data_IF_628675018714
#
_entry.id   IF_628675018714
#
_cell.length_a   1.000
_cell.length_b   1.000
_cell.length_c   1.000
_cell.angle_alpha   90.00
_cell.angle_beta   90.00
_cell.angle_gamma   90.00
#
_symmetry.space_group_name_H-M   'P 1'
#
loop_
_entity.id
_entity.type
_entity.pdbx_description
1 polymer ?
#
# COMPACT_ATOMS: atom_id res chain seq x y z
N UNK A 1 8.52 -7.85 8.87
CA UNK A 1 7.67 -7.27 8.69
C UNK A 1 7.08 -6.68 9.48
N UNK A 2 6.94 -4.86 9.62
CA UNK A 2 6.86 -4.00 10.80
C UNK A 2 5.63 -4.50 11.59
N UNK A 3 4.45 -4.78 10.78
CA UNK A 3 3.08 -5.50 11.57
C UNK A 3 3.49 -6.33 12.01
N UNK A 4 3.59 -7.67 11.74
CA UNK A 4 4.12 -8.40 12.27
C UNK A 4 5.16 -9.10 13.65
N UNK A 5 6.38 -7.93 13.57
CA UNK A 5 7.58 -7.82 14.31
C UNK A 5 7.18 -6.96 15.59
N UNK A 6 6.24 -5.91 15.19
CA UNK A 6 6.44 -5.11 16.17
C UNK A 6 4.83 -4.41 17.08
N UNK A 7 3.99 -5.24 15.91
CA UNK A 7 2.53 -4.85 16.64
C UNK A 7 1.55 -6.68 16.59
N UNK A 8 2.53 -7.65 16.20
CA UNK A 8 1.73 -8.85 16.91
C UNK A 8 0.87 -9.38 15.96
N UNK A 9 0.76 -8.58 14.45
CA UNK A 9 0.21 -9.34 13.52
C UNK A 9 0.05 -10.87 13.30
N UNK A 10 -0.63 -11.58 12.86
CA UNK A 10 -0.37 -13.25 12.50
C UNK A 10 -0.10 -13.15 11.28
N UNK A 11 0.98 -13.86 10.82
CA UNK A 11 1.57 -13.60 9.44
C UNK A 11 1.70 -15.05 8.79
N UNK A 12 1.00 -14.81 7.64
CA UNK A 12 0.48 -16.20 6.58
C UNK A 12 2.36 -15.85 5.20
N UNK A 13 2.65 -17.37 5.09
CA UNK A 13 3.48 -17.08 4.12
C UNK A 13 3.32 -17.28 2.30
N UNK A 14 1.74 -17.81 2.66
CA UNK A 14 1.18 -17.92 1.42
C UNK A 14 -0.24 -17.00 1.39
N UNK A 15 -0.94 -16.93 0.57
CA UNK A 15 -2.33 -16.32 0.56
C UNK A 15 -2.87 -16.26 1.16
N UNK A 16 -3.33 -16.97 2.30
CA UNK A 16 -4.14 -17.34 3.30
C UNK A 16 -5.34 -17.05 3.22
N UNK A 17 -6.25 -17.40 2.57
CA UNK A 17 -7.69 -16.87 2.34
C UNK A 17 -8.31 -17.00 3.63
N UNK A 18 -8.00 -17.16 5.14
CA UNK A 18 -8.43 -17.22 6.21
C UNK A 18 -9.46 -15.86 6.38
N UNK A 19 -8.20 -14.16 6.28
CA UNK A 19 -8.73 -13.43 6.07
C UNK A 19 -8.30 -13.43 8.08
N UNK A 20 -7.27 -13.97 8.77
CA UNK A 20 -6.50 -13.78 9.76
C UNK A 20 -5.50 -13.49 10.30
N UNK A 21 -4.42 -13.45 9.33
CA UNK A 21 -3.16 -13.42 9.08
C UNK A 21 -2.93 -12.82 7.79
N UNK A 22 -1.95 -11.64 7.68
CA UNK A 22 -1.03 -11.06 7.15
C UNK A 22 -0.50 -11.49 5.76
N UNK A 23 -1.03 -11.83 4.94
CA UNK A 23 -0.03 -12.28 3.62
C UNK A 23 1.41 -11.63 3.07
N UNK A 24 1.93 -13.06 3.03
CA UNK A 24 3.38 -12.03 2.66
C UNK A 24 3.29 -11.32 1.35
N UNK A 25 2.94 -11.13 0.36
CA UNK A 25 2.94 -11.01 -1.03
C UNK A 25 1.36 -9.91 -0.88
N UNK A 26 1.49 -8.67 -1.49
CA UNK A 26 1.04 -7.59 -1.48
C UNK A 26 -0.22 -7.77 -2.41
N UNK A 27 0.05 -8.41 -3.60
CA UNK A 27 -1.41 -9.12 -4.28
C UNK A 27 -2.18 -9.71 -3.74
N UNK A 28 -1.50 -10.50 -2.17
CA UNK A 28 -2.44 -11.03 -1.32
C UNK A 28 -3.02 -10.78 -0.59
N UNK A 29 -2.19 -9.85 0.26
CA UNK A 29 -2.44 -9.05 1.21
C UNK A 29 -4.01 -7.71 0.77
N UNK A 30 -3.86 -7.77 -0.57
CA UNK A 30 -5.17 -6.79 -0.99
C UNK A 30 -6.79 -7.55 -1.22
N UNK A 31 -6.33 -8.63 -1.03
CA UNK A 31 -7.61 -9.60 -1.37
C UNK A 31 -7.74 -10.38 0.20
N UNK A 32 -6.50 -10.97 1.54
CA UNK A 32 -6.89 -11.51 2.27
C UNK A 32 -6.48 -11.32 3.61
N UNK A 33 -6.10 -10.10 3.62
CA UNK A 33 -5.73 -9.44 4.67
C UNK A 33 -6.46 -9.16 5.77
N UNK A 34 -5.99 -9.38 7.17
CA UNK A 34 -7.14 -9.39 8.39
C UNK A 34 -7.30 -8.08 8.51
N UNK A 35 -8.30 -7.42 9.23
CA UNK A 35 -9.16 -6.21 9.58
C UNK A 35 -9.74 -5.83 8.80
N UNK A 36 -10.18 -5.12 8.27
CA UNK A 36 -11.22 -3.99 7.60
C UNK A 36 -10.57 -3.34 6.09
N UNK A 37 -11.14 -3.93 5.24
CA UNK A 37 -11.20 -2.62 3.71
C UNK A 37 -11.60 -1.63 4.28
N UNK A 38 -10.82 -0.53 4.12
CA UNK A 38 -11.03 1.35 3.83
C UNK A 38 -11.53 1.62 3.14
N UNK A 39 -10.90 1.20 1.12
CA UNK A 39 -11.42 1.95 0.53
C UNK A 39 -10.72 1.06 -0.29
N UNK A 40 -11.49 1.11 -2.25
CA UNK A 40 -11.09 0.11 -3.35
C UNK A 40 -11.28 1.11 -4.43
N UNK A 41 -10.35 0.90 -5.83
CA UNK A 41 -10.82 1.64 -6.98
C UNK A 41 -11.54 0.63 -7.24
N UNK A 42 -12.70 1.05 -8.29
CA UNK A 42 -13.50 0.74 -9.18
C UNK A 42 -12.93 0.28 -10.62
N UNK A 43 -11.69 0.45 -10.51
CA UNK A 43 -10.76 -0.30 -11.66
C UNK A 43 -10.55 1.49 -13.02
N UNK A 44 -11.05 2.23 -12.57
CA UNK A 44 -11.62 3.89 -13.44
C UNK A 44 -10.54 4.67 -12.76
N UNK A 45 -10.57 4.63 -11.13
CA UNK A 45 -9.63 5.80 -10.75
C UNK A 45 -9.42 5.30 -9.45
N UNK A 46 -7.97 5.59 -9.00
CA UNK A 46 -7.65 5.28 -7.49
C UNK A 46 -8.88 6.11 -6.46
N UNK A 47 -8.91 5.18 -5.42
CA UNK A 47 -9.76 5.70 -4.50
C UNK A 47 -9.64 6.84 -3.51
N UNK A 48 -10.95 7.62 -3.22
CA UNK A 48 -10.89 8.56 -2.68
C UNK A 48 -10.18 8.49 -1.20
N UNK A 49 -10.52 7.63 -0.54
CA UNK A 49 -10.00 6.56 0.83
C UNK A 49 -10.25 8.29 2.07
N UNK A 50 -11.42 8.37 2.00
CA UNK A 50 -11.79 9.35 3.04
C UNK A 50 -11.62 8.66 4.48
N UNK A 51 -11.37 7.92 4.64
CA UNK A 51 -11.43 7.69 5.80
C UNK A 51 -10.37 6.86 6.33
N UNK A 52 -9.45 7.00 5.69
CA UNK A 52 -7.48 6.58 5.91
C UNK A 52 -7.24 7.12 7.67
N UNK A 53 -6.61 6.32 7.44
CA UNK A 53 -5.39 6.57 8.70
C UNK A 53 -4.03 6.55 8.65
N UNK A 54 -3.62 6.82 9.56
CA UNK A 54 -1.87 6.50 10.06
C UNK A 54 -2.22 5.25 10.63
N UNK A 55 -0.95 4.46 9.41
CA UNK A 55 -0.98 3.13 9.91
C UNK A 55 -1.71 1.93 9.01
N UNK A 56 -2.82 2.92 8.20
CA UNK A 56 -3.18 1.78 7.23
C UNK A 56 -2.52 1.12 5.85
N UNK A 57 -2.28 0.16 5.59
CA UNK A 57 -2.16 -0.45 4.46
C UNK A 57 -2.53 0.03 3.17
N UNK A 58 -1.94 0.71 2.17
CA UNK A 58 -1.88 1.04 1.07
C UNK A 58 -0.75 0.44 -0.12
N UNK A 59 -2.05 0.00 -0.87
CA UNK A 59 -1.78 -1.58 -2.09
C UNK A 59 -1.94 -0.69 -3.35
N UNK A 60 -0.68 -0.51 -4.52
CA UNK A 60 -0.96 -0.01 -5.37
C UNK A 60 -1.04 -1.22 -6.66
N UNK A 61 -1.23 -0.69 -7.91
CA UNK A 61 -0.62 -1.65 -8.71
C UNK A 61 0.16 -0.40 -9.38
N UNK A 62 1.76 -0.48 -9.07
CA UNK A 62 2.77 0.48 -9.61
C UNK A 62 3.05 -0.03 -10.47
N UNK A 63 3.37 -1.18 -10.95
CA UNK A 63 3.96 -1.67 -12.06
C UNK A 63 4.43 -0.80 -13.28
N UNK A 64 5.39 -0.08 -13.21
CA UNK A 64 6.10 0.92 -14.24
C UNK A 64 6.48 0.41 -15.84
N UNK A 65 6.48 -0.82 -16.18
CA UNK A 65 6.98 -1.38 -16.95
C UNK A 65 8.14 -2.17 -17.30
N UNK A 66 9.22 -2.20 -16.25
CA UNK A 66 10.20 -3.01 -16.33
C UNK A 66 10.09 -4.73 -16.67
N UNK A 67 8.87 -5.37 -15.95
CA UNK A 67 8.18 -6.51 -16.06
C UNK A 67 6.99 -6.20 -16.96
N UNK A 68 6.19 -7.20 -17.52
CA UNK A 68 4.72 -7.64 -17.85
C UNK A 68 3.99 -7.25 -16.98
N UNK A 69 3.67 -6.22 -17.38
CA UNK A 69 2.47 -4.96 -16.60
C UNK A 69 1.17 -5.49 -16.47
N UNK A 70 1.23 -6.61 -15.03
CA UNK A 70 0.66 -7.35 -13.94
C UNK A 70 -0.84 -6.39 -13.76
N UNK A 71 -1.83 -6.57 -13.70
CA UNK A 71 -3.07 -5.99 -13.49
C UNK A 71 -3.13 -6.14 -11.77
N UNK A 72 -2.47 -6.63 -11.13
CA UNK A 72 -2.44 -7.02 -10.02
C UNK A 72 -1.27 -6.04 -8.99
N UNK A 73 -1.93 -5.92 -7.63
CA UNK A 73 -1.65 -5.56 -6.54
C UNK A 73 0.11 -5.79 -6.67
N UNK A 74 1.10 -4.94 -6.52
CA UNK A 74 2.70 -5.23 -6.96
C UNK A 74 3.20 -4.49 -5.77
N UNK A 75 3.04 -3.45 -4.74
CA UNK A 75 3.66 -2.47 -4.19
C UNK A 75 2.65 -2.32 -3.16
N UNK A 76 3.23 -2.28 -1.90
CA UNK A 76 2.79 -1.74 -0.55
C UNK A 76 3.21 -0.65 0.29
N UNK A 77 2.77 -0.10 1.03
CA UNK A 77 3.51 1.06 1.96
C UNK A 77 2.36 0.93 3.24
N UNK A 78 2.94 2.06 4.24
CA UNK A 78 1.75 2.50 5.35
C UNK A 78 1.59 3.90 5.35
N UNK A 79 0.54 4.06 5.06
CA UNK A 79 0.29 5.82 5.57
C UNK A 79 0.74 6.18 6.56
N UNK A 80 1.38 7.61 6.47
CA UNK A 80 1.87 8.14 7.69
C UNK A 80 1.18 9.12 8.29
N UNK A 81 0.04 9.88 7.33
CA UNK A 81 -0.79 10.51 7.54
C UNK A 81 -0.39 11.96 6.76
N UNK A 82 -0.63 13.37 6.71
CA UNK A 82 -0.87 14.30 6.42
C UNK A 82 0.77 15.22 6.81
N UNK A 83 1.19 15.80 5.65
CA UNK A 83 2.25 16.64 6.26
C UNK A 83 2.51 18.28 6.57
N UNK A 84 2.77 18.81 6.62
CA UNK A 84 2.76 20.10 6.74
C UNK A 84 1.88 21.14 5.71
N UNK A 85 2.36 20.30 4.66
CA UNK A 85 1.47 20.86 3.25
C UNK A 85 0.50 20.22 3.09
N UNK A 86 -0.30 19.56 3.66
CA UNK A 86 -1.55 19.06 3.79
C UNK A 86 -1.43 17.74 2.99
N UNK A 87 -0.49 16.92 2.72
CA UNK A 87 -0.37 15.99 1.42
C UNK A 87 0.00 14.72 2.15
N UNK A 88 -1.25 13.60 1.77
CA UNK A 88 -0.90 12.20 2.61
C UNK A 88 0.03 12.03 2.09
N UNK A 89 0.99 11.47 2.63
CA UNK A 89 2.42 10.50 2.65
C UNK A 89 1.90 9.55 2.89
N UNK A 90 2.84 8.46 2.56
CA UNK A 90 3.07 7.29 2.76
C UNK A 90 4.88 6.86 2.88
N UNK A 91 4.73 5.70 3.76
CA UNK A 91 6.40 5.02 3.98
C UNK A 91 6.59 3.93 3.10
N UNK A 92 7.16 3.26 1.82
CA UNK A 92 7.52 1.75 1.51
C UNK A 92 8.67 2.34 1.44
N UNK A 93 9.65 0.15 0.87
CA UNK A 93 10.19 0.14 0.75
C UNK A 93 10.71 0.18 -0.50
N UNK A 94 11.66 0.64 -0.89
CA UNK A 94 11.62 0.72 -2.74
C UNK A 94 12.74 0.75 -3.37
N UNK A 95 13.27 0.10 -4.97
CA UNK A 95 14.51 -0.10 -5.52
C UNK A 95 14.52 1.15 -5.69
N UNK A 96 14.38 2.56 -6.07
CA UNK A 96 15.67 3.37 -6.05
C UNK A 96 15.80 4.27 -3.93
N UNK A 97 17.23 3.76 -3.43
CA UNK A 97 17.16 4.26 -2.24
C UNK A 97 17.36 3.12 -1.49
N UNK A 98 17.21 1.79 -2.06
CA UNK A 98 17.63 0.33 -1.69
C UNK A 98 17.11 0.36 -0.45
N UNK A 99 15.78 0.67 -0.10
CA UNK A 99 15.47 0.64 1.61
C UNK A 99 14.16 1.64 2.18
N UNK A 100 13.72 1.30 3.29
CA UNK A 100 12.42 2.48 3.52
C UNK A 100 12.65 3.70 3.25
N UNK A 101 11.73 4.28 2.07
CA UNK A 101 11.78 5.71 1.61
C UNK A 101 10.46 6.09 2.13
N UNK A 102 10.97 7.27 2.74
CA UNK A 102 9.08 8.47 2.87
C UNK A 102 9.60 9.76 2.13
N UNK A 103 10.47 9.49 1.01
CA UNK A 103 11.03 11.30 0.43
C UNK A 103 10.09 10.90 -0.70
N UNK A 104 10.34 11.92 -1.58
CA UNK A 104 10.17 11.86 -2.88
C UNK A 104 11.78 11.28 -3.99
N UNK A 105 11.70 10.45 -3.65
CA UNK A 105 13.05 9.81 -3.97
C UNK A 105 12.48 8.55 -4.71
N UNK A 106 12.53 8.20 -6.15
CA UNK A 106 12.31 7.17 -6.76
C UNK A 106 10.72 7.41 -6.97
N UNK A 107 10.12 8.76 -7.01
CA UNK A 107 8.48 8.97 -7.19
C UNK A 107 8.40 9.58 -6.28
N UNK A 108 7.32 10.33 -6.50
CA UNK A 108 6.57 11.22 -4.98
C UNK A 108 5.52 10.40 -3.97
N UNK A 109 6.14 10.23 -2.49
CA UNK A 109 5.61 9.54 -1.75
C UNK A 109 4.43 10.10 -1.36
N UNK A 110 3.42 10.65 -2.39
CA UNK A 110 2.19 11.06 -1.77
C UNK A 110 1.34 10.15 -2.52
N UNK A 111 -0.10 10.39 -1.80
CA UNK A 111 -1.56 9.41 -2.09
C UNK A 111 -2.21 10.32 -3.29
N UNK A 112 -1.80 11.20 -3.02
CA UNK A 112 -2.51 12.54 -4.08
C UNK A 112 -1.85 13.32 -4.71
N UNK A 113 -2.28 14.02 -6.02
CA UNK A 113 -1.69 14.06 -7.26
C UNK A 113 -1.46 13.52 -7.97
N UNK A 114 -0.36 13.65 -9.50
CA UNK A 114 -0.29 12.71 -10.39
C UNK A 114 0.89 12.18 -10.85
N UNK A 115 1.63 11.46 -9.38
CA UNK A 115 2.65 11.25 -9.34
C UNK A 115 1.74 9.41 -9.54
N UNK A 116 2.70 8.49 -9.16
CA UNK A 116 3.08 7.47 -9.77
C UNK A 116 2.36 6.53 -9.03
N UNK A 117 1.95 6.29 -7.61
CA UNK A 117 1.53 5.74 -6.59
C UNK A 117 -0.07 6.69 -6.32
N UNK A 118 0.12 7.87 -6.74
CA UNK A 118 -1.45 8.53 -6.64
C UNK A 118 -2.23 8.13 -7.32
N UNK A 119 -1.83 8.16 -8.81
CA UNK A 119 -2.90 6.99 -10.08
C UNK A 119 -2.69 5.80 -9.69
N UNK A 120 -1.97 5.36 -8.99
CA UNK A 120 -1.87 3.84 -9.00
C UNK A 120 -2.41 3.15 -7.71
N UNK A 121 -2.65 4.12 -7.11
CA UNK A 121 -3.42 3.52 -5.70
C UNK A 121 -4.77 2.58 -5.92
N UNK A 122 -4.41 1.14 -5.28
CA UNK A 122 -5.42 0.02 -5.31
C UNK A 122 -6.70 0.05 -4.68
N UNK A 123 -5.90 -0.58 -3.26
CA UNK A 123 -6.74 -0.50 -1.69
C UNK A 123 -6.14 0.30 -0.64
N UNK A 124 -6.86 0.65 0.24
CA UNK A 124 -6.60 0.55 1.27
C UNK A 124 -6.70 -0.37 2.36
N UNK A 125 -6.37 -0.57 3.07
CA UNK A 125 -6.76 -1.96 4.39
C UNK A 125 -6.57 -1.50 5.94
N UNK A 126 -6.96 -1.77 7.08
CA UNK A 126 -6.58 -1.60 7.76
C UNK A 126 -6.62 -2.75 8.85
N UNK A 127 -5.48 -3.21 9.42
CA UNK A 127 -4.57 -4.38 9.98
C UNK A 127 -5.50 -4.69 11.89
#
# INVERSE_FOLDING_TARGET
MVYGHHLGVPMAAGADASGTRLPRKSRDMAEHAPGVHVDRTDGTAPPAAALLQPGDLVLFNADSGDDTVSATVDHVGIHLGVDAAGARRFLSSRKTGDGPTMADLGGASLLDGTGVYARSLHTVHRL
#
